data_IF_071341041771
#
_entry.id   IF_071341041771
#
_cell.length_a   1.000
_cell.length_b   1.000
_cell.length_c   1.000
_cell.angle_alpha   90.00
_cell.angle_beta   90.00
_cell.angle_gamma   90.00
#
_symmetry.space_group_name_H-M   'P 1'
#
loop_
_entity.id
_entity.type
_entity.pdbx_description
1 polymer ?
#
# COMPACT_ATOMS: atom_id res chain seq x y z
N UNK A 1 -6.12 -9.18 21.55
CA UNK A 1 -5.12 -9.14 20.96
C UNK A 1 -5.40 -9.28 19.41
N UNK A 2 -5.34 -8.20 18.27
CA UNK A 2 -4.74 -8.58 16.83
C UNK A 2 -3.79 -8.11 16.64
N UNK A 3 -3.31 -9.06 15.19
CA UNK A 3 -2.31 -9.03 14.86
C UNK A 3 -2.60 -9.17 12.92
N UNK A 4 -2.16 -8.27 12.24
CA UNK A 4 -2.34 -7.72 10.57
C UNK A 4 -1.07 -7.63 10.15
N UNK A 5 -0.94 -8.89 9.10
CA UNK A 5 0.31 -9.00 8.01
C UNK A 5 -0.01 -8.37 6.72
N UNK A 6 -0.46 -7.17 6.81
CA UNK A 6 -0.69 -6.59 5.73
C UNK A 6 0.62 -6.62 4.35
N UNK A 7 -0.09 -6.85 3.26
CA UNK A 7 1.03 -6.98 2.17
C UNK A 7 0.61 -6.56 1.08
N UNK A 8 1.36 -5.72 0.60
CA UNK A 8 0.65 -4.95 -0.83
C UNK A 8 2.08 -5.36 -1.92
N UNK A 9 1.02 -5.67 -3.06
CA UNK A 9 1.98 -6.02 -4.22
C UNK A 9 1.53 -5.28 -5.17
N UNK A 10 2.01 -5.31 -6.51
CA UNK A 10 1.60 -4.50 -7.50
C UNK A 10 2.61 -3.67 -8.36
N UNK A 11 2.24 -3.15 -9.38
CA UNK A 11 3.09 -2.18 -10.42
C UNK A 11 2.15 -0.51 -10.77
N UNK A 12 2.78 0.19 -11.57
CA UNK A 12 2.54 1.25 -11.83
C UNK A 12 2.62 1.82 -13.13
N UNK A 13 2.22 2.59 -14.04
CA UNK A 13 2.55 3.21 -15.07
C UNK A 13 2.09 4.47 -14.91
N UNK A 14 3.45 5.26 -15.47
CA UNK A 14 3.51 6.98 -15.56
C UNK A 14 3.66 7.71 -16.42
N UNK A 15 2.62 8.69 -17.12
CA UNK A 15 3.77 9.30 -18.27
C UNK A 15 3.54 10.99 -17.28
N UNK A 16 4.60 11.72 -17.87
CA UNK A 16 4.28 13.14 -17.65
C UNK A 16 5.28 14.08 -18.26
N UNK A 17 5.84 15.44 -18.20
CA UNK A 17 5.97 16.52 -18.53
C UNK A 17 7.74 16.39 -18.29
N UNK A 18 8.95 16.71 -18.11
CA UNK A 18 9.89 17.06 -17.69
C UNK A 18 10.68 18.45 -18.22
N UNK A 19 11.46 19.24 -17.51
CA UNK A 19 12.15 20.28 -17.93
C UNK A 19 13.13 19.63 -17.28
N UNK A 20 14.76 20.23 -18.58
CA UNK A 20 15.99 19.45 -18.23
C UNK A 20 16.80 20.75 -18.35
N UNK A 21 17.33 21.21 -17.45
CA UNK A 21 18.37 22.35 -16.89
C UNK A 21 19.69 22.04 -17.86
N UNK A 22 20.51 22.30 -18.80
CA UNK A 22 21.85 21.91 -18.41
C UNK A 22 22.65 22.76 -17.62
N UNK A 23 23.68 22.54 -16.77
CA UNK A 23 24.45 22.79 -15.76
C UNK A 23 25.95 23.03 -15.83
N UNK A 24 26.63 22.18 -16.50
CA UNK A 24 28.03 22.41 -17.13
C UNK A 24 28.44 21.24 -18.05
N UNK A 25 28.90 20.94 -18.83
CA UNK A 25 29.36 19.80 -19.61
C UNK A 25 28.34 18.43 -19.34
N UNK A 26 28.55 17.39 -19.63
CA UNK A 26 28.13 16.69 -19.29
C UNK A 26 26.65 16.24 -18.22
N UNK A 27 26.74 17.62 -17.46
CA UNK A 27 25.73 17.61 -16.57
C UNK A 27 24.46 18.42 -16.55
N UNK A 28 23.01 17.81 -16.22
CA UNK A 28 21.97 18.50 -15.80
C UNK A 28 21.46 17.93 -14.98
N UNK A 29 20.21 19.17 -14.36
CA UNK A 29 19.42 18.87 -13.99
C UNK A 29 18.02 18.71 -14.13
N UNK A 30 17.37 17.98 -14.08
CA UNK A 30 16.16 17.53 -14.32
C UNK A 30 14.75 17.29 -13.23
N UNK A 31 13.58 18.38 -13.90
CA UNK A 31 12.68 18.21 -12.84
C UNK A 31 11.56 17.48 -13.59
N UNK A 32 10.62 16.61 -13.75
CA UNK A 32 9.83 15.74 -13.89
C UNK A 32 8.45 15.65 -13.38
N UNK A 33 7.47 16.37 -13.65
CA UNK A 33 6.20 16.06 -13.10
C UNK A 33 5.18 14.81 -13.85
N UNK A 34 5.10 13.65 -13.07
CA UNK A 34 4.14 12.30 -13.46
C UNK A 34 3.21 12.11 -13.24
N UNK A 35 2.46 12.03 -13.54
CA UNK A 35 0.89 11.11 -13.33
C UNK A 35 0.37 10.03 -13.92
N UNK A 36 0.04 9.23 -13.03
CA UNK A 36 -0.37 7.34 -13.46
C UNK A 36 -1.11 6.29 -13.09
N UNK A 37 -1.25 5.76 -12.97
CA UNK A 37 -2.14 4.31 -12.95
C UNK A 37 -1.30 3.53 -11.50
N UNK A 38 -1.56 3.39 -10.84
CA UNK A 38 -1.08 2.03 -9.98
C UNK A 38 -1.75 0.99 -9.68
N UNK A 39 -1.54 0.10 -10.29
CA UNK A 39 -2.27 -1.77 -9.66
C UNK A 39 -1.62 -2.10 -8.51
N UNK A 40 -2.42 -2.31 -7.38
CA UNK A 40 -1.85 -3.01 -6.50
C UNK A 40 -3.06 -4.25 -5.98
N UNK A 41 -2.32 -4.88 -5.03
CA UNK A 41 -3.24 -6.41 -4.73
C UNK A 41 -3.02 -6.17 -3.33
N UNK A 42 -3.30 -6.35 -2.42
CA UNK A 42 -3.87 -6.05 -0.85
C UNK A 42 -4.18 -7.94 -0.63
N UNK A 43 -3.19 -8.07 0.78
CA UNK A 43 -3.67 -9.26 1.34
C UNK A 43 -3.41 -9.33 2.38
N UNK A 44 -4.69 -9.54 3.53
CA UNK A 44 -4.02 -9.59 5.35
C UNK A 44 -4.38 -11.24 5.22
N UNK A 45 -3.26 -10.96 6.16
CA UNK A 45 -3.47 -12.39 7.19
C UNK A 45 -3.66 -11.90 8.97
N UNK A 46 -4.97 -11.37 8.93
CA UNK A 46 -5.25 -11.15 10.05
C UNK A 46 -5.26 -12.49 11.07
N UNK A 47 -5.14 -12.06 12.48
CA UNK A 47 -5.25 -12.86 13.51
C UNK A 47 -5.27 -12.41 14.86
N UNK A 48 -6.22 -13.20 15.66
CA UNK A 48 -6.32 -11.95 16.67
C UNK A 48 -7.11 -13.11 18.07
N UNK A 49 -7.06 -12.92 18.97
CA UNK A 49 -7.49 -13.26 20.42
C UNK A 49 -8.55 -12.49 21.00
N UNK A 50 -9.79 -12.82 21.10
CA UNK A 50 -10.63 -12.35 22.00
C UNK A 50 -10.43 -12.55 23.84
N UNK A 51 -10.75 -11.56 24.68
CA UNK A 51 -10.86 -11.95 25.83
C UNK A 51 -11.48 -10.86 26.45
N UNK A 52 -12.43 -11.70 27.66
CA UNK A 52 -13.40 -11.22 28.36
C UNK A 52 -13.45 -12.34 29.67
N UNK A 53 -13.59 -11.96 31.41
CA UNK A 53 -14.05 -12.30 32.17
C UNK A 53 -12.76 -13.05 31.98
N UNK A 54 -11.50 -12.84 32.10
CA UNK A 54 -10.35 -13.81 32.42
C UNK A 54 -10.56 -15.44 31.26
N UNK A 55 -11.21 -15.06 30.54
CA UNK A 55 -11.07 -15.89 29.64
C UNK A 55 -10.19 -15.44 28.01
N UNK A 56 -9.79 -16.25 27.37
CA UNK A 56 -9.37 -16.17 26.22
C UNK A 56 -9.49 -17.31 24.52
N UNK A 57 -9.93 -16.21 23.89
CA UNK A 57 -10.48 -17.23 22.80
C UNK A 57 -10.00 -16.83 21.20
N UNK A 58 -9.81 -17.61 20.08
CA UNK A 58 -8.94 -17.15 18.95
C UNK A 58 -10.29 -16.27 18.01
N UNK A 59 -10.30 -15.74 17.45
CA UNK A 59 -10.67 -15.22 16.29
C UNK A 59 -10.50 -15.60 15.36
N UNK A 60 -11.91 -16.17 14.20
CA UNK A 60 -12.18 -16.94 13.23
C UNK A 60 -12.17 -15.78 12.27
N UNK A 61 -11.27 -15.73 10.99
CA UNK A 61 -12.20 -14.64 10.20
C UNK A 61 -12.91 -15.09 8.43
N UNK A 62 -13.94 -14.85 7.99
CA UNK A 62 -14.73 -15.39 7.07
C UNK A 62 -13.81 -16.06 5.91
N UNK A 63 -13.05 -14.71 5.43
CA UNK A 63 -12.02 -15.00 4.82
C UNK A 63 -10.91 -13.92 4.78
N UNK A 64 -10.29 -14.95 5.52
CA UNK A 64 -8.55 -14.63 5.97
C UNK A 64 -7.71 -15.07 4.38
N UNK A 65 -6.76 -13.94 4.35
CA UNK A 65 -5.90 -14.23 3.17
C UNK A 65 -6.12 -13.67 1.79
N UNK A 66 -7.75 -13.46 1.89
CA UNK A 66 -8.60 -12.78 0.68
C UNK A 66 -7.93 -12.06 -0.28
N UNK A 67 -7.60 -11.73 -1.51
CA UNK A 67 -6.57 -10.60 -1.87
C UNK A 67 -7.57 -9.93 -2.33
N UNK A 68 -7.56 -8.47 -2.40
CA UNK A 68 -8.21 -7.38 -2.95
C UNK A 68 -7.31 -6.68 -3.83
N UNK A 69 -7.89 -6.22 -5.15
CA UNK A 69 -7.38 -5.49 -5.81
C UNK A 69 -7.79 -4.29 -5.87
N UNK A 70 -6.59 -3.29 -6.21
CA UNK A 70 -6.95 -1.56 -6.30
C UNK A 70 -6.00 -1.16 -7.35
N UNK A 71 -7.15 -0.26 -7.87
CA UNK A 71 -6.41 0.78 -9.18
C UNK A 71 -6.37 2.02 -8.28
N UNK A 72 -5.26 2.66 -8.05
CA UNK A 72 -5.13 4.11 -7.55
C UNK A 72 -4.68 4.94 -8.55
N UNK A 73 -4.57 6.37 -8.54
CA UNK A 73 -4.21 7.38 -9.18
C UNK A 73 -2.72 7.74 -8.41
N UNK A 74 -1.37 7.91 -9.23
CA UNK A 74 -0.46 7.93 -8.33
C UNK A 74 0.03 9.71 -9.07
N UNK A 75 0.74 10.40 -8.13
CA UNK A 75 1.59 11.66 -8.90
C UNK A 75 2.68 11.41 -8.37
N UNK A 76 3.94 12.26 -9.33
CA UNK A 76 5.23 11.54 -8.83
C UNK A 76 5.99 12.73 -9.61
N UNK A 77 5.66 14.12 -8.66
CA UNK A 77 6.93 14.72 -8.79
C UNK A 77 8.51 14.59 -8.10
N UNK A 78 9.22 14.58 -9.86
CA UNK A 78 10.70 14.10 -9.29
C UNK A 78 11.58 15.15 -9.94
N UNK A 79 12.94 15.03 -9.32
CA UNK A 79 13.98 15.83 -9.14
C UNK A 79 15.44 14.97 -9.36
N UNK A 80 15.67 14.79 -10.64
CA UNK A 80 17.39 14.18 -11.13
C UNK A 80 18.35 14.93 -11.08
N UNK A 81 19.75 14.18 -10.93
CA UNK A 81 20.67 14.90 -11.43
C UNK A 81 21.37 13.62 -12.15
N UNK A 82 21.08 14.33 -14.13
CA UNK A 82 22.03 13.83 -15.10
C UNK A 82 23.40 13.79 -15.21
N UNK A 83 23.84 12.71 -15.60
CA UNK A 83 25.12 12.50 -16.45
C UNK A 83 25.08 12.30 -17.85
N UNK A 84 25.29 12.91 -18.82
CA UNK A 84 25.29 12.63 -20.61
C UNK A 84 26.34 11.85 -20.74
N UNK A 85 26.69 11.16 -21.44
CA UNK A 85 27.94 10.49 -22.16
C UNK A 85 27.25 9.91 -23.50
N UNK A 86 27.47 11.01 -24.69
CA UNK A 86 26.94 10.97 -25.90
C UNK A 86 26.16 10.31 -26.25
N UNK A 87 24.97 10.89 -25.75
CA UNK A 87 23.72 10.22 -26.08
C UNK A 87 23.22 9.40 -24.91
N UNK A 88 24.14 8.76 -24.07
CA UNK A 88 23.74 7.79 -22.87
C UNK A 88 23.53 8.68 -21.78
N UNK A 89 22.46 8.58 -20.70
CA UNK A 89 22.30 9.69 -20.07
C UNK A 89 22.14 8.45 -18.86
N UNK A 90 22.76 8.52 -17.79
CA UNK A 90 23.09 8.15 -16.58
C UNK A 90 21.82 9.30 -15.62
N UNK A 91 20.93 8.96 -14.58
CA UNK A 91 20.21 9.81 -13.71
C UNK A 91 20.46 9.55 -12.52
N UNK A 92 20.30 10.18 -11.00
CA UNK A 92 20.35 9.61 -9.81
C UNK A 92 19.49 11.04 -9.23
N UNK A 93 17.93 10.39 -9.04
CA UNK A 93 17.44 11.81 -7.89
C UNK A 93 16.22 11.11 -6.98
N UNK A 94 15.25 11.47 -6.69
CA UNK A 94 14.58 11.52 -5.90
C UNK A 94 12.85 12.02 -6.09
N UNK A 95 12.39 11.06 -6.17
CA UNK A 95 10.64 11.25 -6.43
C UNK A 95 9.90 11.41 -5.14
N UNK A 96 9.14 11.88 -5.45
CA UNK A 96 7.74 11.76 -4.26
C UNK A 96 6.55 11.36 -4.67
N UNK A 97 6.73 10.08 -4.32
CA UNK A 97 5.52 9.15 -4.97
C UNK A 97 4.27 9.42 -4.28
N UNK A 98 2.62 9.73 -4.70
CA UNK A 98 1.98 10.44 -3.83
C UNK A 98 0.77 9.57 -4.23
N UNK A 99 0.19 8.39 -3.30
CA UNK A 99 -0.76 7.61 -3.66
C UNK A 99 -2.34 8.42 -2.99
N UNK A 100 -3.54 8.89 -4.43
CA UNK A 100 -4.15 9.96 -3.74
C UNK A 100 -5.33 9.40 -3.57
N UNK A 101 -5.74 7.79 -3.68
CA UNK A 101 -6.90 7.02 -2.95
C UNK A 101 -6.78 6.33 -2.36
N UNK A 102 -7.62 6.12 -1.52
CA UNK A 102 -7.82 4.93 -0.70
C UNK A 102 -7.40 3.41 -1.33
N UNK A 103 -7.13 2.58 -0.02
CA UNK A 103 -7.16 1.12 -0.98
C UNK A 103 -8.25 0.48 -1.07
N UNK A 104 -8.04 -0.79 -1.70
CA UNK A 104 -9.97 -1.41 -1.42
C UNK A 104 -9.61 -1.63 0.33
N UNK A 105 -11.39 -1.81 0.26
CA UNK A 105 -11.59 -2.31 1.74
C UNK A 105 -11.20 -3.93 2.37
N UNK A 106 -10.45 -4.25 3.22
CA UNK A 106 -10.08 -5.42 3.73
C UNK A 106 -11.29 -6.32 3.57
N UNK A 107 -11.45 -7.52 3.10
CA UNK A 107 -12.68 -8.27 2.86
C UNK A 107 -12.61 -9.48 3.86
N UNK A 108 -11.71 -9.13 5.16
CA UNK A 108 -12.01 -10.09 5.88
C UNK A 108 -13.13 -10.55 6.24
N UNK A 109 -13.88 -9.84 6.34
CA UNK A 109 -15.60 -10.49 6.21
C UNK A 109 -15.75 -10.47 7.83
N UNK A 110 -17.00 -11.42 8.50
CA UNK A 110 -17.28 -11.25 9.70
C UNK A 110 -16.33 -12.03 10.26
N UNK A 111 -15.94 -11.33 11.66
CA UNK A 111 -15.46 -11.89 12.82
C UNK A 111 -15.97 -12.79 13.61
N UNK A 112 -15.66 -13.92 13.83
CA UNK A 112 -16.53 -15.07 15.15
C UNK A 112 -15.51 -15.55 16.23
N UNK A 113 -15.96 -15.34 17.17
CA UNK A 113 -15.12 -16.32 18.21
C UNK A 113 -14.92 -17.59 18.24
N UNK A 114 -13.94 -18.68 18.26
CA UNK A 114 -13.69 -20.08 18.75
C UNK A 114 -13.89 -20.62 19.60
N UNK A 115 -15.04 -20.24 20.19
CA UNK A 115 -15.54 -20.87 21.86
C UNK A 115 -17.22 -21.19 21.40
N UNK A 116 -17.17 -22.12 22.39
CA UNK A 116 -18.44 -22.45 22.54
C UNK A 116 -19.62 -21.57 23.73
N UNK A 117 -20.62 -21.34 23.27
CA UNK A 117 -21.40 -20.49 23.98
C UNK A 117 -22.49 -21.46 25.02
N UNK A 118 -22.21 -20.68 26.56
CA UNK A 118 -23.10 -21.09 27.69
C UNK A 118 -24.04 -20.08 27.41
N UNK A 119 -25.50 -20.63 27.66
CA UNK A 119 -26.45 -19.40 28.00
C UNK A 119 -26.48 -19.07 29.27
N UNK A 120 -26.35 -20.31 29.74
CA UNK A 120 -26.21 -20.23 31.06
C UNK A 120 -25.23 -19.55 32.06
N UNK A 121 -23.97 -19.53 31.58
CA UNK A 121 -22.46 -18.38 31.98
C UNK A 121 -22.42 -17.36 31.00
N UNK A 122 -22.89 -16.51 30.57
CA UNK A 122 -22.54 -15.43 29.52
C UNK A 122 -20.65 -15.65 29.49
N UNK A 123 -20.29 -16.08 28.50
CA UNK A 123 -18.62 -16.33 28.34
C UNK A 123 -18.16 -15.07 27.03
N UNK A 124 -16.71 -14.98 26.38
CA UNK A 124 -15.94 -14.36 25.23
C UNK A 124 -17.08 -15.43 23.97
N UNK A 125 -17.27 -16.71 24.10
CA UNK A 125 -17.90 -17.40 23.13
C UNK A 125 -19.49 -16.96 22.93
N UNK A 126 -20.02 -16.11 23.61
CA UNK A 126 -21.44 -15.92 23.59
C UNK A 126 -21.58 -14.51 22.69
N UNK A 127 -19.76 -13.69 22.69
CA UNK A 127 -19.86 -12.55 21.63
C UNK A 127 -20.53 -12.63 20.00
N UNK A 128 -21.51 -11.92 19.96
CA UNK A 128 -22.24 -11.87 18.64
C UNK A 128 -20.81 -11.90 17.55
N UNK A 129 -21.09 -12.34 16.25
CA UNK A 129 -20.10 -12.42 14.91
C UNK A 129 -20.34 -11.13 15.06
N UNK A 130 -19.67 -9.61 14.78
CA UNK A 130 -19.77 -8.74 14.36
C UNK A 130 -19.15 -8.40 12.74
N UNK A 131 -19.55 -7.55 12.06
CA UNK A 131 -19.13 -7.11 10.76
C UNK A 131 -18.01 -5.77 11.45
N UNK A 132 -17.46 -5.77 12.68
CA UNK A 132 -16.70 -4.72 12.66
C UNK A 132 -15.42 -4.07 11.60
N UNK A 133 -14.96 -4.87 11.11
CA UNK A 133 -14.06 -4.81 9.78
C UNK A 133 -14.41 -4.39 8.82
N UNK A 134 -15.66 -4.53 8.43
CA UNK A 134 -15.99 -4.20 7.22
C UNK A 134 -15.71 -3.20 6.74
N UNK A 135 -15.28 -1.75 7.14
CA UNK A 135 -14.77 -1.02 6.74
C UNK A 135 -13.86 -0.51 6.96
N UNK A 136 -12.81 -1.44 7.13
CA UNK A 136 -11.37 -1.41 7.23
C UNK A 136 -10.93 -0.94 5.84
N UNK A 137 -9.93 -0.18 5.71
CA UNK A 137 -9.35 -0.03 4.29
C UNK A 137 -7.99 -0.39 4.51
N UNK A 138 -7.15 -1.31 3.28
CA UNK A 138 -5.83 -1.77 3.01
C UNK A 138 -4.99 -0.88 3.44
N UNK A 139 -5.05 0.66 2.80
CA UNK A 139 -4.38 1.75 3.02
C UNK A 139 -4.94 3.11 3.03
N UNK A 140 -4.23 4.02 3.22
CA UNK A 140 -4.66 5.47 3.29
C UNK A 140 -3.88 6.04 1.88
N UNK A 141 -4.18 7.32 2.02
CA UNK A 141 -3.56 8.53 1.07
C UNK A 141 -1.86 7.95 1.73
N UNK A 142 -0.92 7.80 0.80
CA UNK A 142 0.40 7.35 1.49
C UNK A 142 1.37 8.34 0.62
N UNK A 143 2.45 8.96 0.88
CA UNK A 143 3.42 9.53 0.76
C UNK A 143 4.89 9.44 1.05
N UNK A 144 5.63 8.65 -0.47
CA UNK A 144 6.50 7.81 -0.33
C UNK A 144 7.81 8.60 -0.85
N UNK A 145 8.63 9.43 0.02
CA UNK A 145 10.08 9.54 -0.70
C UNK A 145 10.84 8.48 -1.17
N UNK A 146 11.16 8.08 -2.78
CA UNK A 146 11.72 7.54 -2.83
C UNK A 146 13.15 7.88 -3.69
N UNK A 147 14.31 7.29 -3.76
CA UNK A 147 15.29 7.52 -4.48
C UNK A 147 15.45 6.91 -6.06
N UNK A 148 15.32 7.41 -6.80
CA UNK A 148 15.28 6.83 -8.27
C UNK A 148 16.68 6.62 -8.90
N UNK A 149 17.50 5.83 -10.38
CA UNK A 149 18.38 5.15 -10.93
C UNK A 149 17.43 5.37 -12.27
N UNK A 150 18.06 6.27 -13.10
CA UNK A 150 17.69 5.66 -14.31
C UNK A 150 18.86 5.65 -15.62
N UNK A 151 18.79 5.03 -16.17
CA UNK A 151 19.44 4.81 -17.70
C UNK A 151 18.50 5.44 -19.16
N UNK A 152 19.08 6.26 -19.47
CA UNK A 152 18.25 6.63 -20.77
C UNK A 152 19.32 7.14 -22.21
N UNK A 153 18.45 6.85 -23.37
CA UNK A 153 19.44 7.34 -24.66
C UNK A 153 18.66 8.67 -25.05
N UNK A 154 19.68 9.70 -26.09
CA UNK A 154 18.85 10.86 -26.89
C UNK A 154 19.63 10.99 -27.90
N UNK A 155 18.65 11.21 -28.50
CA UNK A 155 19.01 11.14 -30.36
C UNK A 155 20.08 12.85 -30.66
#
# INVERSE_FOLDING_TARGET
TFDDALRLRGGFVMGGVGYRLPVAGPFAVRAHALLGLMFLRARDAATGTASAAGEEAPLLFSRPDEPALALNLLVAPEIDFDLDFDGLVFGLGIATKIILLGGPGTELGDVYVDAACDPASPSVGCAPGRDSLRDEVAYGTVVAIVPNLHVGYRF
#
